data_IF_132932126113
#
_entry.id   IF_132932126113
#
_cell.length_a   1.000
_cell.length_b   1.000
_cell.length_c   1.000
_cell.angle_alpha   90.00
_cell.angle_beta   90.00
_cell.angle_gamma   90.00
#
_symmetry.space_group_name_H-M   'P 1'
#
loop_
_entity.id
_entity.type
_entity.pdbx_description
1 polymer ?
#
# COMPACT_ATOMS: atom_id res chain seq x y z
N UNK A 1 -17.32 6.46 -5.04
CA UNK A 1 -15.99 6.44 -5.14
C UNK A 1 -16.01 8.35 -4.28
N UNK A 2 -15.18 8.83 -2.95
CA UNK A 2 -15.52 10.34 -3.39
C UNK A 2 -14.78 11.08 -4.29
N UNK A 3 -15.16 11.87 -4.99
CA UNK A 3 -15.31 12.82 -6.00
C UNK A 3 -13.61 13.18 -5.65
N UNK A 4 -12.74 12.63 -6.75
CA UNK A 4 -11.63 12.99 -6.64
C UNK A 4 -11.59 13.85 -7.61
N UNK A 5 -11.72 15.14 -7.38
CA UNK A 5 -11.36 16.17 -8.45
C UNK A 5 -11.71 16.36 -9.75
N UNK A 6 -12.64 16.00 -10.43
CA UNK A 6 -12.09 15.63 -11.82
C UNK A 6 -11.33 16.50 -12.62
N UNK A 7 -10.50 16.74 -12.45
CA UNK A 7 -9.41 17.35 -13.30
C UNK A 7 -9.33 17.46 -14.56
N UNK A 8 -9.80 18.71 -15.06
CA UNK A 8 -10.05 18.35 -17.05
C UNK A 8 -8.21 18.46 -17.45
N UNK A 9 -8.52 17.10 -18.10
CA UNK A 9 -7.53 16.42 -19.04
C UNK A 9 -6.46 17.30 -19.74
N UNK A 10 -7.13 18.39 -20.28
CA UNK A 10 -6.19 19.64 -20.81
C UNK A 10 -5.71 20.10 -20.36
N UNK A 11 -6.18 21.07 -18.89
CA UNK A 11 -5.66 21.72 -18.08
C UNK A 11 -4.66 21.24 -17.20
N UNK A 12 -4.40 19.91 -16.78
CA UNK A 12 -3.87 19.07 -16.02
C UNK A 12 -2.33 19.14 -17.60
N UNK A 13 -2.46 18.23 -18.58
CA UNK A 13 -1.71 18.37 -19.94
C UNK A 13 -0.49 19.95 -20.03
N UNK A 14 -1.52 20.74 -19.52
CA UNK A 14 -0.78 22.26 -19.85
C UNK A 14 -0.37 22.63 -18.72
N UNK A 15 -0.61 22.60 -17.62
CA UNK A 15 -0.07 22.73 -16.35
C UNK A 15 1.44 22.15 -16.04
N UNK A 16 0.93 21.07 -16.27
CA UNK A 16 2.24 20.10 -16.21
C UNK A 16 3.46 20.03 -17.34
N UNK A 17 3.04 20.61 -18.36
CA UNK A 17 4.02 21.14 -19.44
C UNK A 17 4.82 22.05 -19.49
N UNK A 18 4.13 22.85 -18.74
CA UNK A 18 4.83 24.82 -17.83
C UNK A 18 5.62 23.71 -16.92
N UNK A 19 5.56 23.07 -16.24
CA UNK A 19 6.22 22.66 -14.67
C UNK A 19 7.42 21.29 -15.50
N UNK A 20 6.96 21.18 -16.21
CA UNK A 20 8.31 20.39 -16.99
C UNK A 20 8.96 21.58 -17.66
N UNK A 21 8.85 22.54 -18.03
CA UNK A 21 9.75 23.36 -18.75
C UNK A 21 11.08 24.04 -17.46
N UNK A 22 10.05 24.37 -16.42
CA UNK A 22 10.82 24.81 -15.11
C UNK A 22 11.91 23.14 -14.82
N UNK A 23 11.87 22.48 -15.17
CA UNK A 23 12.45 21.04 -14.52
C UNK A 23 13.82 20.96 -15.47
N UNK A 24 13.29 20.99 -17.03
CA UNK A 24 13.78 20.77 -18.27
C UNK A 24 14.70 22.07 -19.00
N UNK A 25 14.28 22.87 -18.97
CA UNK A 25 14.56 24.22 -19.53
C UNK A 25 13.38 23.84 -20.84
N UNK A 26 13.17 25.35 -21.18
CA UNK A 26 12.58 25.79 -22.54
C UNK A 26 13.42 25.32 -24.03
N UNK A 27 14.65 24.71 -23.86
CA UNK A 27 15.44 23.90 -25.21
C UNK A 27 14.53 22.58 -25.00
N UNK A 28 14.07 21.90 -24.22
CA UNK A 28 13.94 20.40 -24.05
C UNK A 28 12.35 20.78 -24.99
N UNK A 29 11.46 21.51 -24.43
CA UNK A 29 10.56 21.68 -25.10
C UNK A 29 9.32 20.45 -24.75
N UNK A 30 9.03 20.69 -23.29
CA UNK A 30 8.04 19.39 -22.78
C UNK A 30 6.55 19.38 -23.42
N UNK A 31 6.34 18.58 -23.68
CA UNK A 31 4.58 18.18 -23.74
C UNK A 31 4.55 17.09 -23.19
N UNK A 32 2.75 17.18 -22.63
CA UNK A 32 2.49 16.16 -21.78
C UNK A 32 1.02 16.32 -22.53
N UNK A 33 0.88 14.97 -22.50
CA UNK A 33 -0.33 14.46 -23.48
C UNK A 33 -0.98 13.05 -23.13
N UNK A 34 -2.04 12.58 -24.01
CA UNK A 34 -2.51 11.68 -22.98
C UNK A 34 -2.87 11.48 -21.82
N UNK A 35 -3.45 12.27 -21.25
CA UNK A 35 -3.57 12.59 -19.81
C UNK A 35 -4.78 11.66 -19.24
N UNK A 36 -4.87 10.41 -18.67
CA UNK A 36 -5.68 9.61 -18.13
C UNK A 36 -5.42 9.66 -16.60
N UNK A 37 -7.04 9.19 -15.76
CA UNK A 37 -6.83 8.54 -14.60
C UNK A 37 -6.87 6.85 -14.76
N UNK A 38 -6.45 6.13 -14.05
CA UNK A 38 -5.98 4.47 -14.07
C UNK A 38 -7.38 4.76 -13.84
N UNK A 39 -7.43 3.13 -14.07
CA UNK A 39 -8.82 2.17 -14.11
C UNK A 39 -9.43 1.74 -12.93
N UNK A 40 -8.39 1.33 -12.08
CA UNK A 40 -8.72 1.53 -10.82
C UNK A 40 -7.98 2.61 -9.86
N UNK A 41 -8.95 3.75 -9.18
CA UNK A 41 -8.00 5.12 -8.26
C UNK A 41 -7.66 4.14 -6.69
N UNK A 42 -6.68 4.39 -6.00
CA UNK A 42 -6.41 4.11 -4.54
C UNK A 42 -7.34 4.94 -4.11
N UNK A 43 -7.96 5.14 -2.52
CA UNK A 43 -8.77 5.77 -2.05
C UNK A 43 -7.80 6.95 -1.20
N UNK A 44 -6.49 6.60 -1.56
CA UNK A 44 -5.69 7.84 -0.18
C UNK A 44 -5.48 9.02 -1.37
N UNK A 45 -4.58 8.87 -2.57
CA UNK A 45 -4.30 9.31 -3.25
C UNK A 45 -4.35 9.59 -4.86
N UNK A 46 -4.43 10.59 -5.60
CA UNK A 46 -5.03 10.59 -6.69
C UNK A 46 -3.92 10.30 -7.61
N UNK A 47 -4.15 9.37 -8.63
CA UNK A 47 -3.15 8.90 -9.24
C UNK A 47 -3.20 9.70 -11.03
N UNK A 48 -2.65 9.91 -11.55
CA UNK A 48 -2.26 10.79 -13.24
C UNK A 48 -1.58 10.01 -13.92
N UNK A 49 -2.17 9.06 -15.18
CA UNK A 49 -1.13 8.32 -16.27
C UNK A 49 -0.83 9.61 -17.48
N UNK A 50 0.05 9.96 -17.96
CA UNK A 50 0.06 10.34 -19.21
C UNK A 50 1.56 10.12 -20.26
N UNK A 51 1.45 10.66 -21.08
CA UNK A 51 2.93 10.64 -21.95
C UNK A 51 3.73 11.90 -22.18
N UNK A 52 4.70 12.24 -21.88
CA UNK A 52 5.83 13.39 -22.23
C UNK A 52 6.10 13.40 -23.20
N UNK A 53 6.14 14.20 -24.33
CA UNK A 53 7.18 14.25 -25.12
C UNK A 53 8.55 15.94 -24.94
N UNK A 54 9.74 15.04 -25.24
CA UNK A 54 11.00 15.83 -25.33
C UNK A 54 11.75 16.50 -26.42
N UNK A 55 11.90 17.35 -26.63
CA UNK A 55 12.82 17.18 -27.83
C UNK A 55 14.34 17.86 -26.85
N UNK A 56 15.47 17.16 -27.63
CA UNK A 56 16.74 17.56 -26.93
C UNK A 56 17.76 17.54 -28.09
N UNK A 57 18.24 18.68 -28.62
CA UNK A 57 19.19 18.70 -29.80
C UNK A 57 18.53 18.11 -31.06
N UNK A 58 17.41 18.34 -30.97
CA UNK A 58 16.86 17.82 -32.60
C UNK A 58 16.47 16.27 -32.19
N UNK A 59 16.28 15.58 -31.45
CA UNK A 59 15.76 14.43 -31.07
C UNK A 59 14.84 14.48 -30.68
N UNK A 60 14.05 14.05 -31.00
CA UNK A 60 12.82 13.75 -30.17
C UNK A 60 12.79 12.59 -29.55
N UNK A 61 12.37 12.38 -28.01
CA UNK A 61 11.67 11.11 -27.11
C UNK A 61 10.27 11.20 -26.29
N UNK A 62 9.33 10.63 -26.55
CA UNK A 62 8.47 9.84 -25.59
C UNK A 62 8.49 8.90 -24.52
N UNK A 63 8.02 9.40 -23.43
CA UNK A 63 8.23 8.39 -21.80
C UNK A 63 6.46 8.60 -21.97
N UNK A 64 6.20 7.37 -20.54
CA UNK A 64 5.15 7.28 -20.25
C UNK A 64 5.19 7.90 -18.58
N UNK A 65 4.22 8.61 -17.91
CA UNK A 65 4.60 9.52 -16.59
C UNK A 65 3.40 8.68 -15.83
N UNK A 66 3.65 8.84 -14.66
CA UNK A 66 2.80 8.43 -13.87
C UNK A 66 3.00 9.33 -12.69
N UNK A 67 1.92 10.68 -12.45
CA UNK A 67 2.05 11.52 -11.40
C UNK A 67 0.90 11.14 -10.30
N UNK A 68 1.62 11.53 -9.09
CA UNK A 68 1.05 10.92 -7.89
C UNK A 68 0.56 12.19 -7.42
N UNK A 69 -0.65 12.61 -6.78
CA UNK A 69 -0.97 13.93 -5.98
C UNK A 69 -1.74 13.32 -4.98
N UNK A 70 -1.29 14.47 -3.94
CA UNK A 70 -1.99 14.67 -2.94
C UNK A 70 -3.22 14.78 -2.71
N UNK A 71 -4.20 14.35 -1.85
CA UNK A 71 -5.23 14.51 -1.82
C UNK A 71 -5.77 15.53 -1.46
N UNK A 72 -7.02 16.02 -1.66
CA UNK A 72 -7.26 17.69 -1.34
C UNK A 72 -8.51 17.83 -0.26
N UNK A 73 -8.96 17.14 0.21
CA UNK A 73 -10.22 17.11 0.97
C UNK A 73 -10.39 15.57 1.76
N UNK A 74 -9.80 14.47 1.66
CA UNK A 74 -10.41 13.24 2.57
C UNK A 74 -9.55 12.31 2.70
N UNK A 75 -8.79 12.32 3.90
CA UNK A 75 -7.59 12.13 4.30
C UNK A 75 -8.47 10.51 5.08
N UNK A 76 -7.44 9.51 4.52
CA UNK A 76 -7.39 8.44 4.91
C UNK A 76 -6.89 7.74 6.15
N UNK A 77 -5.97 8.25 5.97
CA UNK A 77 -5.09 8.72 7.32
C UNK A 77 -5.05 10.00 8.53
N UNK A 78 -4.47 9.76 9.49
CA UNK A 78 -4.26 10.91 10.74
C UNK A 78 -3.24 11.68 10.07
N UNK A 79 -2.15 10.76 10.18
CA UNK A 79 -1.15 11.67 9.73
C UNK A 79 -0.94 11.69 8.33
N UNK A 80 -1.29 11.80 7.24
CA UNK A 80 -1.12 11.46 5.92
C UNK A 80 0.22 12.51 5.63
N UNK A 81 1.13 12.30 5.59
CA UNK A 81 2.83 12.92 5.45
C UNK A 81 3.02 12.13 3.77
N UNK A 82 2.34 13.39 2.74
CA UNK A 82 2.02 12.66 1.69
C UNK A 82 3.29 12.28 1.10
N UNK A 83 4.85 13.02 1.47
CA UNK A 83 5.86 13.10 0.97
C UNK A 83 6.59 11.91 0.85
N UNK A 84 6.28 10.89 2.07
CA UNK A 84 6.78 10.08 3.15
C UNK A 84 6.97 8.88 1.99
N UNK A 85 6.27 8.60 0.75
CA UNK A 85 5.80 7.80 -0.12
C UNK A 85 7.52 8.04 -1.03
N UNK A 86 7.21 9.53 -1.43
CA UNK A 86 8.30 10.00 -2.60
C UNK A 86 9.95 9.65 -1.64
N UNK A 87 10.00 10.35 -0.15
CA UNK A 87 11.58 10.32 0.49
C UNK A 87 11.78 8.50 0.82
N UNK A 88 10.72 7.87 1.24
CA UNK A 88 11.58 6.61 1.31
C UNK A 88 11.83 5.46 -0.06
N UNK A 89 11.50 6.28 -1.17
CA UNK A 89 11.09 5.28 -2.44
C UNK A 89 12.52 5.67 -3.36
N UNK A 90 12.94 7.40 -2.59
CA UNK A 90 14.03 7.74 -2.92
C UNK A 90 14.86 7.40 -2.32
N UNK A 91 14.71 7.36 -0.99
CA UNK A 91 16.26 7.02 -0.12
C UNK A 91 16.56 5.31 -0.68
N UNK A 92 15.58 4.60 -0.84
CA UNK A 92 15.58 3.37 -1.42
C UNK A 92 16.18 3.20 -2.79
N UNK A 93 16.17 4.45 -3.78
CA UNK A 93 16.48 4.49 -4.95
C UNK A 93 18.53 4.40 -4.77
N UNK A 94 18.48 5.50 -4.26
CA UNK A 94 19.72 6.26 -4.37
C UNK A 94 20.57 5.36 -3.55
N UNK A 95 20.17 4.51 -2.21
CA UNK A 95 21.29 3.28 -1.35
C UNK A 95 21.50 2.19 -2.70
N UNK A 96 20.96 2.46 -4.08
CA UNK A 96 21.11 0.94 -5.14
C UNK A 96 20.82 -0.50 -3.99
N UNK A 97 19.24 -0.29 -3.50
CA UNK A 97 19.11 -1.38 -2.46
C UNK A 97 18.74 -2.99 -3.21
N UNK A 98 18.67 -2.77 -4.75
CA UNK A 98 18.46 -3.55 -5.60
C UNK A 98 16.54 -3.98 -5.57
N UNK A 99 15.74 -3.55 -4.56
CA UNK A 99 14.64 -3.33 -4.61
C UNK A 99 14.04 -2.63 -5.93
N UNK A 100 12.84 -3.63 -6.43
CA UNK A 100 12.39 -3.42 -8.31
C UNK A 100 11.62 -1.60 -7.27
N UNK A 101 11.94 -0.76 -8.24
CA UNK A 101 10.93 0.84 -7.48
C UNK A 101 11.15 1.34 -9.15
N UNK A 102 9.81 1.70 -9.24
CA UNK A 102 10.10 2.86 -10.63
C UNK A 102 10.77 4.20 -10.44
N UNK A 103 11.70 4.29 -11.36
CA UNK A 103 12.50 5.54 -11.74
C UNK A 103 12.05 6.64 -10.66
N UNK A 104 12.43 7.32 -10.16
CA UNK A 104 11.70 8.55 -9.58
C UNK A 104 11.88 9.76 -10.29
N UNK A 105 10.92 10.69 -10.73
CA UNK A 105 11.30 12.19 -11.05
C UNK A 105 10.98 12.90 -10.48
N UNK A 106 10.52 14.30 -10.13
CA UNK A 106 10.72 15.40 -9.22
C UNK A 106 9.29 15.01 -8.33
N UNK A 107 9.79 15.78 -6.98
CA UNK A 107 8.85 16.35 -5.57
C UNK A 107 8.45 17.57 -5.99
N UNK A 108 7.59 18.31 -6.56
CA UNK A 108 6.75 19.17 -6.22
C UNK A 108 5.97 19.60 -4.80
N UNK A 109 6.28 20.76 -4.23
CA UNK A 109 5.62 21.32 -2.91
C UNK A 109 4.43 22.01 -3.81
N UNK A 110 4.78 22.99 -4.45
CA UNK A 110 4.59 24.36 -4.73
C UNK A 110 3.02 23.82 -5.64
N UNK A 111 2.07 24.66 -4.68
CA UNK A 111 0.43 24.34 -5.02
C UNK A 111 -0.04 24.96 -6.27
N UNK A 112 1.18 25.90 -6.44
CA UNK A 112 0.49 26.80 -7.85
C UNK A 112 0.14 25.54 -9.09
N UNK A 113 0.84 24.88 -9.20
CA UNK A 113 0.39 23.46 -10.51
C UNK A 113 -0.92 22.63 -10.77
N UNK A 114 -1.00 22.08 -9.34
CA UNK A 114 -2.09 21.11 -9.32
C UNK A 114 -3.02 21.25 -8.22
N UNK A 115 -2.78 22.51 -7.19
CA UNK A 115 -3.26 22.70 -6.47
C UNK A 115 -2.79 22.00 -4.96
N UNK A 116 -2.14 21.29 -5.05
CA UNK A 116 -1.85 20.27 -4.12
C UNK A 116 -0.04 20.13 -4.31
N UNK A 117 0.74 19.64 -3.63
CA UNK A 117 1.61 18.87 -3.69
C UNK A 117 1.68 17.75 -4.43
N UNK A 118 2.85 17.10 -5.85
CA UNK A 118 2.69 15.91 -6.17
C UNK A 118 4.15 15.46 -6.39
N UNK A 119 3.99 14.31 -6.75
CA UNK A 119 5.76 13.93 -7.80
C UNK A 119 5.42 12.70 -8.88
N UNK A 120 6.05 12.88 -9.09
CA UNK A 120 6.38 12.25 -10.50
C UNK A 120 7.33 10.77 -10.75
N UNK A 121 7.20 9.77 -11.21
CA UNK A 121 8.20 8.54 -11.41
C UNK A 121 7.65 7.38 -12.76
N UNK A 122 8.19 6.92 -13.28
CA UNK A 122 8.79 6.40 -14.53
C UNK A 122 7.14 5.59 -14.54
N UNK A 123 6.66 5.40 -15.88
CA UNK A 123 5.54 4.16 -15.63
C UNK A 123 6.35 2.79 -16.07
N UNK A 124 6.29 2.00 -15.24
CA UNK A 124 6.59 0.29 -15.10
C UNK A 124 5.16 -0.18 -16.15
N UNK A 125 6.21 -0.96 -16.90
CA UNK A 125 5.46 -2.00 -17.71
C UNK A 125 4.96 -2.62 -17.09
N UNK A 126 3.97 -3.68 -17.07
CA UNK A 126 3.42 -4.68 -16.59
C UNK A 126 2.15 -5.00 -15.81
N UNK A 127 1.66 -5.81 -15.09
CA UNK A 127 0.26 -5.88 -14.75
C UNK A 127 0.05 -6.12 -12.95
N UNK A 128 -1.11 -5.28 -12.83
CA UNK A 128 -1.46 -4.90 -10.69
C UNK A 128 -2.59 -5.81 -10.96
N UNK A 129 -2.94 -6.89 -10.33
CA UNK A 129 -3.90 -7.23 -10.03
C UNK A 129 -5.09 -6.27 -9.11
N UNK A 130 -6.59 -6.49 -9.62
CA UNK A 130 -7.51 -6.24 -9.08
C UNK A 130 -7.82 -6.09 -7.55
N UNK A 131 -8.28 -5.46 -7.12
CA UNK A 131 -8.97 -5.77 -5.24
C UNK A 131 -10.11 -5.68 -5.62
N UNK A 132 -10.74 -5.20 -6.64
CA UNK A 132 -12.38 -5.62 -7.00
C UNK A 132 -12.55 -6.48 -7.86
N UNK A 133 -13.17 -7.10 -7.73
CA UNK A 133 -13.41 -8.98 -8.03
C UNK A 133 -11.93 -9.37 -7.53
N UNK A 134 -11.04 -9.78 -6.32
CA UNK A 134 -10.10 -10.29 -6.11
C UNK A 134 -9.39 -11.18 -7.07
N UNK A 135 -8.19 -11.31 -7.13
CA UNK A 135 -7.48 -11.92 -7.92
C UNK A 135 -7.72 -13.35 -7.62
N UNK A 136 -8.01 -13.87 -6.44
CA UNK A 136 -9.07 -15.23 -6.20
C UNK A 136 -9.94 -16.28 -7.06
N UNK A 137 -10.97 -14.84 -7.29
CA UNK A 137 -12.18 -14.62 -8.09
C UNK A 137 -11.79 -15.01 -9.35
N UNK A 138 -11.36 -13.76 -9.96
CA UNK A 138 -10.96 -13.52 -11.47
C UNK A 138 -9.71 -12.77 -11.99
N UNK A 139 -9.83 -12.87 -13.40
CA UNK A 139 -8.80 -12.70 -13.52
C UNK A 139 -7.36 -13.25 -14.26
N UNK A 140 -6.36 -12.72 -14.17
CA UNK A 140 -4.92 -13.05 -15.07
C UNK A 140 -4.62 -14.09 -13.83
N UNK A 141 -4.66 -13.44 -13.08
CA UNK A 141 -3.70 -14.55 -11.64
C UNK A 141 -4.53 -16.07 -11.08
N UNK A 142 -5.47 -16.10 -11.20
CA UNK A 142 -6.51 -16.96 -11.36
C UNK A 142 -6.35 -18.17 -12.45
N UNK A 143 -6.62 -17.55 -13.40
CA UNK A 143 -6.41 -18.02 -14.63
C UNK A 143 -5.05 -18.22 -15.35
N UNK A 144 -3.85 -18.34 -14.12
CA UNK A 144 -2.34 -18.73 -14.90
C UNK A 144 -2.40 -19.54 -14.27
N UNK A 145 -1.26 -20.46 -14.48
CA UNK A 145 -0.77 -22.08 -14.01
C UNK A 145 -0.03 -22.10 -12.69
N UNK A 146 -0.21 -23.16 -12.21
CA UNK A 146 -0.19 -23.47 -10.77
C UNK A 146 1.90 -22.83 -10.68
N UNK A 147 2.40 -23.07 -11.76
CA UNK A 147 3.92 -22.76 -11.70
C UNK A 147 4.18 -21.13 -11.73
N UNK A 148 3.44 -20.90 -12.81
CA UNK A 148 3.92 -19.06 -13.02
C UNK A 148 2.63 -18.06 -11.39
N UNK A 149 1.42 -18.83 -10.99
CA UNK A 149 1.19 -18.38 -9.59
C UNK A 149 2.18 -18.52 -8.27
N UNK A 150 2.68 -20.08 -8.47
CA UNK A 150 4.11 -20.25 -7.53
C UNK A 150 5.45 -19.17 -7.64
N UNK A 151 5.84 -19.12 -8.96
CA UNK A 151 6.68 -17.90 -9.45
C UNK A 151 6.47 -16.45 -9.11
N UNK A 152 5.27 -16.34 -9.01
CA UNK A 152 4.03 -14.78 -8.62
C UNK A 152 4.57 -15.04 -7.15
N UNK A 153 4.36 -15.39 -6.19
CA UNK A 153 4.33 -15.77 -5.11
C UNK A 153 5.63 -15.42 -4.26
N UNK A 154 6.78 -16.43 -4.74
CA UNK A 154 7.82 -16.40 -4.54
C UNK A 154 8.93 -14.60 -4.84
N UNK A 155 8.47 -14.32 -6.20
CA UNK A 155 9.01 -13.44 -6.29
C UNK A 155 8.45 -12.25 -5.38
N UNK A 156 7.30 -12.33 -5.01
CA UNK A 156 6.61 -11.03 -4.23
C UNK A 156 7.18 -11.25 -2.53
N UNK A 157 7.60 -12.73 -2.40
CA UNK A 157 8.13 -13.02 -0.81
C UNK A 157 9.31 -12.25 -1.22
N UNK A 158 10.23 -12.43 -2.24
CA UNK A 158 11.78 -12.46 -2.74
C UNK A 158 11.77 -10.42 -2.22
N UNK A 159 10.86 -10.12 -2.95
CA UNK A 159 10.75 -8.58 -3.11
C UNK A 159 10.80 -7.55 -1.26
N UNK A 160 9.48 -8.38 -0.51
CA UNK A 160 9.43 -8.22 0.66
C UNK A 160 10.77 -8.46 1.38
N UNK A 161 11.15 -9.38 1.27
CA UNK A 161 12.76 -9.63 1.91
C UNK A 161 13.81 -9.19 1.73
N UNK A 162 13.98 -8.26 0.71
CA UNK A 162 14.65 -7.42 0.27
C UNK A 162 14.71 -6.24 1.20
N UNK A 163 13.28 -5.39 0.92
CA UNK A 163 13.31 -4.34 1.39
C UNK A 163 13.91 -4.55 3.20
N UNK A 164 13.34 -5.96 4.15
CA UNK A 164 13.55 -5.99 5.01
C UNK A 164 15.36 -6.11 5.28
N UNK A 165 15.74 -6.64 4.80
CA UNK A 165 17.05 -6.92 4.67
C UNK A 165 17.90 -5.50 4.13
N UNK A 166 17.20 -4.63 4.32
CA UNK A 166 17.82 -3.02 3.43
C UNK A 166 18.19 -2.30 5.21
N UNK A 167 19.26 -1.94 5.41
CA UNK A 167 19.81 -1.34 6.89
C UNK A 167 19.34 0.33 6.56
N UNK A 168 18.32 0.46 7.19
CA UNK A 168 17.24 1.14 7.26
C UNK A 168 18.38 2.64 7.70
N UNK A 169 19.24 2.60 8.74
CA UNK A 169 20.45 3.62 9.42
C UNK A 169 21.29 4.28 7.88
N UNK A 170 21.66 3.27 7.40
CA UNK A 170 22.89 3.88 6.28
C UNK A 170 22.32 4.59 5.14
N UNK A 171 20.46 4.24 5.15
CA UNK A 171 19.68 5.15 4.58
C UNK A 171 19.33 6.75 5.05
N UNK A 172 19.26 7.08 6.36
CA UNK A 172 19.09 8.05 6.92
C UNK A 172 17.46 8.23 6.83
N UNK A 173 16.35 6.50 7.32
CA UNK A 173 15.69 6.71 7.59
C UNK A 173 14.84 6.84 8.91
N UNK A 174 15.79 7.32 9.64
CA UNK A 174 15.68 7.49 10.86
C UNK A 174 14.01 8.45 11.82
N UNK A 175 13.68 9.02 10.54
CA UNK A 175 12.21 10.22 10.39
C UNK A 175 11.13 9.21 9.96
N UNK A 176 11.51 7.80 9.76
CA UNK A 176 9.80 6.90 10.18
C UNK A 176 9.89 6.14 11.34
N UNK A 177 10.68 6.72 12.45
CA UNK A 177 10.41 6.65 13.56
C UNK A 177 9.71 7.40 14.18
N UNK A 178 8.32 7.00 15.19
CA UNK A 178 7.35 7.90 15.79
C UNK A 178 8.02 8.13 17.51
N UNK A 179 8.75 8.83 17.87
CA UNK A 179 9.43 8.36 19.15
C UNK A 179 8.34 9.20 20.17
N UNK A 180 7.27 9.68 19.92
CA UNK A 180 6.07 10.08 20.78
C UNK A 180 5.02 9.64 20.87
N UNK A 181 5.20 7.74 20.26
CA UNK A 181 4.36 6.41 20.19
C UNK A 181 4.74 5.66 21.11
N UNK A 182 6.62 6.09 21.22
CA UNK A 182 7.00 4.90 21.92
C UNK A 182 8.13 4.52 21.33
N UNK A 183 8.78 3.33 21.40
CA UNK A 183 9.74 2.57 20.50
C UNK A 183 9.47 2.18 19.34
N UNK A 184 10.49 2.40 18.41
CA UNK A 184 10.14 1.85 16.91
C UNK A 184 9.42 0.39 17.03
N UNK A 185 8.94 -0.06 16.05
CA UNK A 185 7.99 -1.44 16.19
C UNK A 185 7.03 -1.38 16.16
N UNK A 186 6.70 -3.29 16.95
CA UNK A 186 5.38 -2.87 17.60
C UNK A 186 4.80 -1.91 18.31
N UNK A 187 4.89 -1.69 19.64
CA UNK A 187 5.44 -0.14 20.45
C UNK A 187 4.37 0.88 19.52
N UNK A 188 5.12 1.02 18.94
CA UNK A 188 4.69 2.38 17.94
C UNK A 188 3.28 2.16 16.94
N UNK A 189 3.63 0.54 16.02
CA UNK A 189 2.52 0.20 15.65
C UNK A 189 0.94 0.26 16.10
N UNK A 190 1.07 -0.38 17.49
CA UNK A 190 -0.28 -0.37 18.36
C UNK A 190 -0.95 1.02 18.75
N UNK A 191 0.34 1.67 19.38
CA UNK A 191 -0.10 2.78 19.89
C UNK A 191 -1.35 3.80 18.54
N UNK A 192 -0.35 3.93 17.50
CA UNK A 192 -1.06 4.26 16.43
C UNK A 192 -2.31 4.47 15.81
N UNK A 193 -2.14 2.59 15.57
CA UNK A 193 -3.41 2.14 15.47
C UNK A 193 -4.82 1.81 16.38
N UNK A 194 -4.50 2.11 17.51
CA UNK A 194 -5.26 2.19 18.53
C UNK A 194 -6.33 3.46 18.61
N UNK A 195 -4.79 5.24 18.37
CA UNK A 195 -5.43 5.99 17.85
C UNK A 195 -6.04 6.40 16.95
N UNK A 196 -5.94 5.87 15.38
CA UNK A 196 -6.43 5.40 13.90
C UNK A 196 -8.09 5.30 14.10
N UNK A 197 -8.36 3.70 15.17
CA UNK A 197 -9.55 3.77 15.62
C UNK A 197 -10.85 4.44 16.14
N UNK A 198 -10.04 4.96 16.90
CA UNK A 198 -10.75 6.28 18.02
C UNK A 198 -10.96 7.13 16.83
N UNK A 199 -10.19 7.61 16.10
CA UNK A 199 -10.53 8.91 14.87
C UNK A 199 -11.07 8.44 14.15
N UNK A 200 -10.96 7.30 13.49
CA UNK A 200 -12.06 6.73 12.26
C UNK A 200 -13.28 6.55 12.67
N UNK A 201 -13.56 6.30 14.20
CA UNK A 201 -15.06 5.52 14.64
C UNK A 201 -15.76 6.76 14.93
N UNK A 202 -14.88 7.95 15.25
CA UNK A 202 -15.80 8.92 16.16
C UNK A 202 -17.04 8.66 17.02
N UNK A 203 -16.46 8.09 18.16
CA UNK A 203 -17.44 7.41 18.98
C UNK A 203 -18.17 6.30 18.66
N UNK A 204 -18.01 5.70 17.40
CA UNK A 204 -19.29 4.77 17.10
C UNK A 204 -18.78 3.11 17.80
N UNK A 205 -19.51 2.79 18.14
CA UNK A 205 -19.17 1.77 18.44
C UNK A 205 -18.66 0.53 17.46
N UNK A 206 -17.46 -0.10 18.02
CA UNK A 206 -16.56 -1.08 17.24
C UNK A 206 -16.34 -2.62 17.88
N UNK A 207 -17.40 -3.42 17.81
CA UNK A 207 -17.47 -4.14 19.25
C UNK A 207 -16.53 -5.31 18.74
N UNK A 208 -16.19 -6.00 17.84
CA UNK A 208 -15.07 -6.89 16.95
C UNK A 208 -13.83 -6.20 17.25
N UNK A 209 -13.86 -4.40 16.92
CA UNK A 209 -12.48 -4.41 17.15
C UNK A 209 -12.37 -4.22 18.57
N UNK A 210 -12.87 -3.76 19.45
CA UNK A 210 -12.53 -3.99 20.65
C UNK A 210 -12.13 -4.98 21.26
N UNK A 211 -13.19 -6.46 20.88
CA UNK A 211 -12.23 -7.65 21.71
C UNK A 211 -11.10 -7.83 20.57
N UNK A 212 -10.62 -7.56 19.51
CA UNK A 212 -9.56 -8.04 18.81
C UNK A 212 -8.49 -7.07 19.59
N UNK A 213 -8.84 -5.85 19.85
CA UNK A 213 -8.00 -5.06 20.74
C UNK A 213 -7.56 -5.76 22.32
N UNK A 214 -8.31 -6.06 22.82
CA UNK A 214 -8.32 -6.58 24.04
C UNK A 214 -7.68 -8.02 23.72
N UNK A 215 -7.47 -9.11 22.95
CA UNK A 215 -7.06 -9.58 22.58
C UNK A 215 -5.27 -9.44 22.10
N UNK A 216 -5.34 -8.46 21.31
CA UNK A 216 -4.15 -8.19 20.99
C UNK A 216 -3.12 -7.57 22.39
N UNK A 217 -3.77 -6.94 23.15
CA UNK A 217 -2.89 -6.52 24.18
C UNK A 217 -2.10 -7.56 25.69
N UNK A 218 -3.44 -8.59 25.52
CA UNK A 218 -3.00 -9.71 26.51
C UNK A 218 -2.34 -10.73 25.55
N UNK A 219 -2.05 -10.45 24.14
CA UNK A 219 -1.22 -11.61 23.18
C UNK A 219 0.08 -11.22 23.13
N UNK A 220 0.25 -10.05 23.15
CA UNK A 220 1.66 -9.49 22.56
C UNK A 220 3.13 -10.23 23.09
N UNK A 221 3.94 -10.60 21.75
CA UNK A 221 5.08 -11.05 21.81
C UNK A 221 6.31 -10.90 22.78
N UNK A 222 6.48 -11.67 23.17
CA UNK A 222 7.70 -11.65 24.83
C UNK A 222 8.41 -10.89 24.12
N UNK A 223 9.50 -11.06 23.16
CA UNK A 223 10.28 -10.57 22.57
C UNK A 223 9.98 -10.02 20.90
N UNK A 224 10.40 -8.81 21.07
CA UNK A 224 9.99 -7.84 19.66
C UNK A 224 11.62 -8.30 18.88
N UNK A 225 11.54 -8.60 17.49
CA UNK A 225 12.02 -8.61 16.64
C UNK A 225 13.30 -7.45 16.32
N UNK A 226 14.01 -7.74 15.49
CA UNK A 226 14.92 -6.33 15.00
C UNK A 226 14.26 -5.43 14.51
N UNK A 227 13.89 -4.11 14.65
CA UNK A 227 13.39 -3.79 13.91
C UNK A 227 14.00 -3.10 12.15
N UNK A 228 13.33 -2.89 11.43
CA UNK A 228 13.72 -3.18 9.74
C UNK A 228 12.50 -2.12 9.47
N UNK A 229 12.94 -1.86 8.12
CA UNK A 229 11.73 -1.16 7.10
C UNK A 229 10.91 -1.49 6.83
N UNK A 230 9.48 -1.64 7.26
CA UNK A 230 8.34 -1.93 7.37
C UNK A 230 7.31 -1.52 5.73
N UNK A 231 7.32 -1.86 4.90
CA UNK A 231 6.52 -1.39 3.99
C UNK A 231 5.10 -1.19 3.96
N UNK A 232 4.51 -1.82 4.24
CA UNK A 232 3.54 -1.15 5.42
C UNK A 232 2.16 -2.13 4.88
N UNK A 233 2.08 -1.61 3.41
CA UNK A 233 0.99 -2.61 3.05
C UNK A 233 0.80 -3.57 2.02
N UNK A 234 2.06 -4.55 2.45
CA UNK A 234 2.92 -5.92 1.80
C UNK A 234 1.45 -6.81 1.29
N UNK A 235 1.48 -6.49 0.05
CA UNK A 235 0.20 -7.39 -0.66
C UNK A 235 0.58 -7.35 -2.31
N UNK A 236 -0.10 -8.51 -2.82
CA UNK A 236 0.02 -8.81 -4.40
C UNK A 236 -0.34 -7.66 -5.18
N UNK A 237 -1.45 -6.65 -4.82
CA UNK A 237 -2.06 -5.58 -5.22
C UNK A 237 -1.35 -4.63 -5.20
N UNK A 238 -0.09 -4.14 -4.74
CA UNK A 238 0.70 -3.23 -4.29
C UNK A 238 2.31 -3.60 -4.91
N UNK A 239 1.96 -4.53 -6.07
CA UNK A 239 3.37 -5.14 -6.57
C UNK A 239 2.68 -4.99 -8.10
N UNK A 240 3.79 -4.39 -9.75
CA UNK A 240 3.87 -4.46 -10.51
C UNK A 240 4.67 -5.98 -11.07
N UNK A 241 3.54 -6.75 -11.93
CA UNK A 241 3.90 -8.01 -12.27
C UNK A 241 4.57 -8.05 -13.79
N UNK A 242 5.28 -8.42 -14.00
CA UNK A 242 5.82 -8.67 -15.99
C UNK A 242 6.46 -10.13 -15.79
N UNK A 243 5.90 -11.06 -16.61
CA UNK A 243 6.09 -12.58 -16.35
C UNK A 243 5.85 -13.50 -15.32
N UNK A 244 4.89 -12.93 -14.28
CA UNK A 244 4.91 -13.51 -12.99
C UNK A 244 6.36 -13.51 -12.03
N UNK A 245 7.00 -12.20 -12.01
CA UNK A 245 7.68 -12.21 -11.28
C UNK A 245 7.71 -9.79 -11.29
N UNK A 246 7.90 -9.75 -9.97
CA UNK A 246 7.97 -8.57 -9.26
C UNK A 246 9.10 -7.90 -10.12
N UNK A 247 7.88 -6.32 -10.78
CA UNK A 247 9.03 -5.95 -11.09
C UNK A 247 9.41 -4.29 -10.38
N UNK A 248 7.93 -4.10 -9.42
CA UNK A 248 7.91 -2.79 -9.16
C UNK A 248 6.81 -2.77 -7.72
N UNK A 249 7.26 -2.33 -6.32
CA UNK A 249 7.14 -2.40 -5.45
C UNK A 249 6.37 -1.09 -5.29
N UNK A 250 5.08 -0.97 -4.94
CA UNK A 250 4.50 0.37 -4.64
C UNK A 250 3.81 0.51 -3.34
N UNK A 251 3.35 1.75 -3.35
CA UNK A 251 2.36 2.14 -2.23
C UNK A 251 3.11 2.05 -0.71
N UNK A 252 3.71 3.04 -1.03
CA UNK A 252 5.06 3.27 0.29
C UNK A 252 4.31 4.16 1.31
N UNK A 253 2.52 4.71 1.27
CA UNK A 253 2.26 5.10 2.12
C UNK A 253 1.76 5.28 3.54
N UNK A 254 1.90 3.95 4.06
CA UNK A 254 2.21 3.17 5.61
C UNK A 254 3.73 2.42 5.99
N UNK A 255 4.57 2.99 4.52
CA UNK A 255 5.88 2.79 5.13
C UNK A 255 6.52 3.16 6.91
N UNK A 256 6.67 2.37 7.38
CA UNK A 256 7.31 2.86 9.00
C UNK A 256 8.24 2.45 9.83
N UNK A 257 9.17 2.21 10.62
CA UNK A 257 9.79 1.37 11.20
C UNK A 257 9.47 0.22 11.93
N UNK A 258 9.71 -0.82 11.83
CA UNK A 258 8.69 -2.40 12.12
C UNK A 258 9.62 -3.56 12.42
N UNK A 259 8.85 -4.39 12.84
CA UNK A 259 9.35 -5.94 12.77
C UNK A 259 8.71 -6.83 11.63
N UNK A 260 9.85 -7.47 10.69
CA UNK A 260 9.68 -7.95 9.37
C UNK A 260 8.33 -8.97 9.68
N UNK A 261 7.77 -9.74 10.86
CA UNK A 261 6.75 -10.46 11.12
C UNK A 261 5.54 -9.23 10.80
N UNK A 262 5.56 -7.85 11.00
CA UNK A 262 4.45 -7.13 10.64
C UNK A 262 3.91 -7.38 9.01
N UNK A 263 5.11 -7.17 7.91
CA UNK A 263 4.46 -7.42 7.14
C UNK A 263 4.52 -8.29 6.27
N UNK A 264 5.18 -9.18 7.01
CA UNK A 264 5.01 -11.07 7.09
C UNK A 264 3.37 -11.24 6.74
N UNK A 265 3.10 -10.72 8.27
CA UNK A 265 1.77 -10.83 8.70
C UNK A 265 0.54 -10.64 8.12
N UNK A 266 0.84 -9.34 7.30
CA UNK A 266 -0.44 -8.23 6.55
C UNK A 266 -0.24 -9.10 5.01
N UNK A 267 0.78 -10.03 5.03
CA UNK A 267 1.12 -10.60 3.62
C UNK A 267 -0.08 -11.87 3.54
N UNK A 268 0.03 -12.68 4.77
CA UNK A 268 -0.24 -13.50 5.01
C UNK A 268 -2.28 -13.43 5.18
N UNK A 269 -2.25 -12.26 6.15
CA UNK A 269 -3.70 -11.84 6.54
C UNK A 269 -4.79 -11.41 5.03
N UNK A 270 -3.99 -10.69 3.98
CA UNK A 270 -4.71 -10.30 3.08
C UNK A 270 -4.84 -12.06 2.32
N UNK A 271 -3.57 -12.93 1.87
CA UNK A 271 -3.80 -14.07 1.42
C UNK A 271 -5.00 -14.76 1.97
N UNK A 272 -5.72 -15.01 3.12
CA UNK A 272 -6.17 -15.46 3.96
C UNK A 272 -7.89 -14.53 3.75
N UNK A 273 -7.70 -13.46 3.59
CA UNK A 273 -8.88 -12.51 3.58
C UNK A 273 -9.49 -12.88 2.42
N UNK A 274 -8.99 -13.10 1.22
CA UNK A 274 -9.33 -13.29 -0.32
C UNK A 274 -9.71 -14.67 -0.82
N UNK A 275 -8.85 -15.66 0.23
CA UNK A 275 -9.89 -17.31 -0.07
C UNK A 275 -11.08 -17.17 1.26
N UNK A 276 -10.09 -17.37 2.15
CA UNK A 276 -10.98 -18.37 3.58
C UNK A 276 -11.92 -17.23 4.17
N UNK A 277 -12.07 -15.82 3.93
CA UNK A 277 -12.93 -14.80 4.14
C UNK A 277 -14.31 -14.57 3.10
N UNK A 278 -14.03 -15.32 1.86
CA UNK A 278 -14.34 -14.93 0.51
C UNK A 278 -15.00 -16.47 0.59
N UNK A 279 -14.29 -17.35 1.14
CA UNK A 279 -15.18 -18.68 0.79
C UNK A 279 -14.77 -19.28 -0.87
N UNK A 280 -13.64 -19.04 -1.06
CA UNK A 280 -13.13 -19.66 -2.31
C UNK A 280 -11.83 -20.59 -1.67
N UNK A 281 -11.08 -21.14 -2.60
CA UNK A 281 -10.07 -22.31 -3.27
C UNK A 281 -8.50 -20.82 -2.77
N UNK A 282 -7.95 -20.84 -2.33
CA UNK A 282 -6.34 -20.10 -2.64
C UNK A 282 -6.11 -20.62 -3.76
N UNK A 283 -5.20 -19.82 -4.54
CA UNK A 283 -4.52 -19.96 -6.65
C UNK A 283 -3.69 -21.29 -6.31
N UNK A 284 -3.50 -22.47 -6.56
CA UNK A 284 -3.22 -23.79 -6.48
C UNK A 284 -1.78 -23.41 -6.24
N UNK A 285 -1.21 -22.58 -7.03
CA UNK A 285 0.18 -22.66 -7.32
C UNK A 285 0.88 -21.50 -5.94
N UNK A 286 0.10 -20.86 -5.44
CA UNK A 286 0.32 -20.26 -4.10
C UNK A 286 0.63 -20.82 -3.02
N UNK A 287 2.36 -20.97 -2.29
CA UNK A 287 2.34 -21.53 -1.14
C UNK A 287 1.86 -21.20 -0.02
N UNK A 288 1.70 -22.98 0.84
CA UNK A 288 0.99 -22.87 2.24
C UNK A 288 1.73 -21.44 3.30
N UNK A 289 1.17 -21.38 4.32
CA UNK A 289 1.24 -20.19 5.44
C UNK A 289 3.04 -20.50 5.97
N UNK A 290 2.86 -22.13 6.31
CA UNK A 290 4.05 -22.91 6.96
C UNK A 290 5.41 -22.54 5.87
N UNK A 291 4.69 -23.29 4.50
CA UNK A 291 5.81 -22.84 3.67
C UNK A 291 6.50 -21.57 3.34
N UNK A 292 5.69 -20.56 3.26
CA UNK A 292 6.08 -19.05 3.34
C UNK A 292 7.03 -18.82 4.32
N UNK A 293 6.25 -18.90 5.86
CA UNK A 293 6.91 -18.82 6.98
C UNK A 293 8.66 -19.31 6.36
N UNK A 294 8.58 -20.45 6.63
CA UNK A 294 9.65 -21.26 6.09
C UNK A 294 10.57 -20.94 5.54
N UNK A 295 10.30 -20.27 4.43
CA UNK A 295 11.16 -20.25 3.10
C UNK A 295 11.52 -18.37 3.79
N UNK A 296 10.83 -17.74 4.39
CA UNK A 296 10.67 -15.99 4.39
C UNK A 296 11.96 -16.43 5.91
N UNK A 297 12.28 -17.11 6.97
CA UNK A 297 13.03 -17.03 7.37
C UNK A 297 14.15 -17.68 7.07
N UNK A 298 14.26 -18.39 6.31
CA UNK A 298 15.27 -18.42 5.24
C UNK A 298 16.09 -17.38 5.02
N UNK A 299 15.34 -16.68 4.03
CA UNK A 299 15.85 -15.21 3.85
C UNK A 299 16.36 -14.40 4.84
N UNK A 300 15.71 -14.13 5.93
CA UNK A 300 15.85 -12.92 7.10
C UNK A 300 16.91 -14.08 7.64
N UNK A 301 17.37 -14.79 7.74
CA UNK A 301 18.43 -16.01 8.22
C UNK A 301 18.15 -15.93 10.18
N UNK A 302 16.55 -15.78 10.38
CA UNK A 302 16.48 -15.73 11.54
C UNK A 302 15.10 -16.56 11.50
N UNK A 303 14.32 -17.46 12.70
CA UNK A 303 12.94 -17.90 12.24
C UNK A 303 12.24 -16.77 12.96
N UNK A 304 10.74 -16.76 11.98
CA UNK A 304 9.69 -15.55 12.09
C UNK A 304 8.58 -16.01 13.37
N UNK A 305 8.50 -15.97 14.30
CA UNK A 305 7.72 -15.79 15.48
C UNK A 305 6.66 -14.86 15.24
N UNK A 306 5.58 -15.69 16.30
CA UNK A 306 4.47 -14.91 17.03
C UNK A 306 3.69 -14.25 15.22
N UNK A 307 3.77 -15.51 14.28
CA UNK A 307 2.72 -14.71 12.98
C UNK A 307 1.45 -14.38 12.98
N UNK A 308 0.47 -15.91 13.85
CA UNK A 308 -0.27 -15.47 14.73
C UNK A 308 -1.16 -14.32 15.09
N UNK A 309 -0.22 -13.98 15.64
CA UNK A 309 -0.69 -12.59 16.79
C UNK A 309 -0.24 -11.26 15.34
N UNK A 310 0.85 -11.19 14.42
CA UNK A 310 0.83 -10.02 13.68
C UNK A 310 -0.34 -10.41 12.70
N UNK A 311 -1.09 -11.49 12.25
CA UNK A 311 -2.19 -11.52 11.37
C UNK A 311 -2.92 -10.79 11.57
N UNK A 312 -3.89 -11.36 12.63
CA UNK A 312 -4.58 -10.40 14.18
C UNK A 312 -4.48 -8.81 13.74
N UNK A 313 -3.20 -8.75 13.97
CA UNK A 313 -2.89 -6.98 14.13
C UNK A 313 -2.90 -6.78 12.42
N UNK A 314 -2.79 -7.29 11.87
CA UNK A 314 -3.06 -6.69 10.46
C UNK A 314 -4.04 -6.56 9.71
N UNK A 315 -5.15 -7.65 10.49
CA UNK A 315 -6.24 -7.85 10.67
C UNK A 315 -7.35 -6.68 11.04
N UNK A 316 -7.01 -6.46 11.90
CA UNK A 316 -7.25 -4.85 13.04
C UNK A 316 -6.47 -3.85 12.30
N UNK A 317 -5.81 -3.94 12.00
CA UNK A 317 -5.41 -2.90 10.94
C UNK A 317 -5.99 -2.42 9.88
N UNK A 318 -6.80 -3.96 8.82
CA UNK A 318 -7.49 -3.10 8.20
C UNK A 318 -8.49 -3.40 8.22
N UNK A 319 -9.07 -3.57 9.33
CA UNK A 319 -10.67 -3.44 9.32
C UNK A 319 -10.76 -1.87 10.27
N UNK A 320 -10.01 -1.41 10.50
CA UNK A 320 -9.54 0.00 11.38
C UNK A 320 -10.21 0.87 10.08
N UNK A 321 -9.02 0.86 9.27
CA UNK A 321 -8.99 1.57 7.74
C UNK A 321 -10.47 1.19 6.95
N UNK A 322 -11.12 0.29 7.03
CA UNK A 322 -12.23 -0.09 6.66
C UNK A 322 -13.66 1.04 7.60
N UNK A 323 -13.30 0.90 8.30
CA UNK A 323 -14.28 2.28 9.30
C UNK A 323 -13.88 3.22 9.05
N UNK A 324 -12.56 3.86 8.57
CA UNK A 324 -12.53 5.01 8.18
C UNK A 324 -13.10 5.47 6.65
N UNK A 325 -12.78 4.26 5.86
CA UNK A 325 -13.42 4.61 4.52
C UNK A 325 -15.01 4.28 4.38
N UNK A 326 -15.81 3.55 5.40
CA UNK A 326 -17.32 3.91 5.62
C UNK A 326 -17.31 5.15 5.74
N UNK A 327 -16.87 5.83 6.66
CA UNK A 327 -17.27 7.28 7.14
C UNK A 327 -16.63 8.53 5.72
N UNK A 328 -15.81 8.10 5.44
CA UNK A 328 -15.30 8.75 4.48
C UNK A 328 -16.47 8.61 3.25
N UNK A 329 -17.03 7.43 2.75
CA UNK A 329 -17.72 7.28 1.78
C UNK A 329 -19.43 7.36 2.24
N UNK A 330 -19.72 8.09 2.90
CA UNK A 330 -21.00 7.90 3.46
C UNK A 330 -21.88 8.85 3.29
N UNK A 331 -21.57 9.67 2.85
CA UNK A 331 -22.12 10.56 1.84
C UNK A 331 -22.03 10.15 0.00
N UNK A 332 -21.77 9.38 -0.36
CA UNK A 332 -21.30 8.93 -1.44
C UNK A 332 -22.45 7.70 -2.38
N UNK A 333 -22.42 7.55 -3.53
CA UNK A 333 -23.21 6.34 -4.19
C UNK A 333 -22.37 4.87 -4.29
N UNK A 334 -21.04 5.30 -3.23
CA UNK A 334 -20.01 4.42 -3.51
C UNK A 334 -19.53 2.99 -2.89
N UNK A 335 -20.69 3.17 -1.87
CA UNK A 335 -21.05 1.79 -1.05
C UNK A 335 -22.02 1.02 -1.13
N UNK A 336 -22.58 0.30 -1.48
CA UNK A 336 -24.49 0.28 -2.22
C UNK A 336 -25.21 -0.15 -0.87
N UNK A 337 -23.96 -0.82 0.61
CA UNK A 337 -25.48 -1.08 2.09
C UNK A 337 -24.67 0.19 2.91
N UNK A 338 -26.01 -0.01 4.01
CA UNK A 338 -25.80 0.90 4.76
C UNK A 338 -23.80 1.17 5.54
N UNK A 339 -23.51 2.57 5.46
CA UNK A 339 -22.22 3.21 5.73
C UNK A 339 -22.15 2.63 7.39
N UNK A 340 -23.78 2.68 8.06
CA UNK A 340 -23.09 2.17 9.92
C UNK A 340 -22.80 0.61 9.81
N UNK A 341 -23.69 0.00 9.03
CA UNK A 341 -23.44 -1.34 9.17
C UNK A 341 -21.97 -1.87 8.41
N UNK A 342 -21.99 -1.68 7.21
CA UNK A 342 -20.45 -1.97 6.76
C UNK A 342 -19.24 -1.34 7.14
N UNK A 343 -19.19 -0.58 8.70
CA UNK A 343 -18.17 -0.38 9.22
C UNK A 343 -18.21 -0.79 10.50
N UNK A 344 -18.94 -1.64 10.71
CA UNK A 344 -19.05 -3.10 11.99
C UNK A 344 -19.00 -4.36 11.40
N UNK A 345 -19.60 -4.31 10.33
CA UNK A 345 -19.96 -5.79 9.50
C UNK A 345 -19.44 -6.15 7.95
N UNK A 346 -18.15 -5.89 8.37
CA UNK A 346 -17.40 -6.39 6.65
C UNK A 346 -16.59 -7.14 7.13
N UNK A 347 -15.88 -7.83 5.73
CA UNK A 347 -15.52 -8.81 5.43
C UNK A 347 -13.91 -8.81 6.35
N UNK A 348 -13.40 -7.76 6.53
CA UNK A 348 -12.45 -8.14 7.48
C UNK A 348 -12.49 -8.48 9.03
N UNK A 349 -14.02 -7.52 9.74
CA UNK A 349 -14.33 -8.04 10.64
C UNK A 349 -14.91 -9.18 11.29
N UNK A 350 -15.48 -10.06 9.67
CA UNK A 350 -16.40 -11.47 10.18
C UNK A 350 -14.92 -11.96 10.13
N UNK A 351 -14.00 -11.78 9.50
CA UNK A 351 -12.78 -13.04 9.43
C UNK A 351 -11.79 -12.79 10.63
N UNK A 352 -11.92 -11.57 11.45
CA UNK A 352 -11.33 -11.48 12.79
C UNK A 352 -12.30 -12.17 13.90
N UNK A 353 -13.51 -12.19 13.69
CA UNK A 353 -14.23 -12.82 14.45
C UNK A 353 -14.51 -14.41 14.12
N UNK A 354 -13.95 -14.91 13.27
CA UNK A 354 -13.74 -16.29 12.55
C UNK A 354 -12.36 -16.54 13.43
N UNK A 355 -11.41 -15.98 13.24
CA UNK A 355 -9.86 -16.11 13.40
C UNK A 355 -9.86 -16.02 15.00
N UNK A 356 -10.74 -16.03 15.66
CA UNK A 356 -10.76 -15.26 17.33
C UNK A 356 -11.95 -15.82 18.14
N UNK A 357 -12.28 -16.53 17.23
CA UNK A 357 -13.58 -17.09 17.67
C UNK A 357 -14.89 -15.98 18.20
N UNK A 358 -14.77 -15.04 18.16
CA UNK A 358 -15.49 -14.13 18.51
C UNK A 358 -17.38 -14.19 17.94
N UNK A 359 -18.16 -13.59 18.56
CA UNK A 359 -19.62 -12.89 18.13
C UNK A 359 -19.41 -12.50 16.64
N UNK A 360 -20.61 -13.13 15.36
CA UNK A 360 -20.00 -12.73 14.60
C UNK A 360 -20.75 -11.26 14.21
N UNK A 361 -19.92 -10.34 13.64
CA UNK A 361 -20.08 -8.67 13.63
C UNK A 361 -21.64 -8.70 13.21
N UNK A 362 -22.46 -7.37 13.76
CA UNK A 362 -23.43 -7.29 13.61
C UNK A 362 -23.60 -5.76 12.86
#
# INVERSE_FOLDING_TARGET
>A
MPDLAQRDPSEVASVLSRWLTTKLGEEARPEVFDVQAPASNGFSNETILCRTRTTTKGATSEQRLVVRVAPTKHLLFMDAQFDTQYRVMRSLSDGDTGIPLPPLGWYEEDSQYLGVPFFTMDHVEGDVPTDNLPYTIDGWVIEATPEQQSTMWWSGIDAMAAVHRTDWRTLGLDWLGQPRRGRPGLEQQMSYYRDFLDWAAKGSPQPTLEATWTWLVDHQPAEEGDVVISWGDSRIGNMIWRDFKCVSVLDWEMATLGQPEMDLGWWLYFNRQFADGLGVPRPPGFASHEETIARYSELMGRPMKDLFFYEIFSGFRFAAIMVRLAELTKDSDALPDDPDTTSTNNLATQLLATMLDLPAPT
#
